data_IF_885951277092
#
_entry.id   IF_885951277092
#
_cell.length_a   1.000
_cell.length_b   1.000
_cell.length_c   1.000
_cell.angle_alpha   90.00
_cell.angle_beta   90.00
_cell.angle_gamma   90.00
#
_symmetry.space_group_name_H-M   'P 1'
#
loop_
_entity.id
_entity.type
_entity.pdbx_description
1 polymer ?
#
# COMPACT_ATOMS: atom_id res chain seq x y z
N UNK A 1 -26.49 -22.83 3.31
CA UNK A 1 -26.00 -21.57 3.73
C UNK A 1 -24.50 -21.56 4.00
N UNK A 2 -23.71 -22.46 3.76
CA UNK A 2 -21.90 -22.23 3.45
C UNK A 2 -21.18 -21.40 2.37
N UNK A 3 -22.26 -21.33 1.36
CA UNK A 3 -21.56 -20.54 0.18
C UNK A 3 -21.35 -19.00 0.66
N UNK A 4 -22.16 -18.63 1.01
CA UNK A 4 -22.50 -16.77 1.73
C UNK A 4 -21.27 -16.93 2.57
N UNK A 5 -20.59 -17.34 3.46
CA UNK A 5 -19.24 -17.38 3.86
C UNK A 5 -18.43 -16.85 3.42
N UNK A 6 -17.66 -18.19 2.64
CA UNK A 6 -16.89 -18.10 1.65
C UNK A 6 -16.62 -16.65 0.65
N UNK A 7 -17.59 -16.71 0.10
CA UNK A 7 -17.55 -15.20 -0.27
C UNK A 7 -17.27 -14.20 0.42
N UNK A 8 -17.79 -13.73 1.19
CA UNK A 8 -17.33 -12.37 1.81
C UNK A 8 -16.22 -12.60 2.59
N UNK A 9 -15.61 -14.03 3.08
CA UNK A 9 -14.56 -14.13 3.65
C UNK A 9 -13.22 -13.89 2.82
N UNK A 10 -13.67 -14.51 1.72
CA UNK A 10 -12.46 -13.47 0.10
C UNK A 10 -12.72 -12.29 -0.03
N UNK A 11 -13.77 -11.76 -0.03
CA UNK A 11 -14.09 -10.40 -0.45
C UNK A 11 -13.35 -9.82 0.42
N UNK A 12 -13.53 -9.87 2.13
CA UNK A 12 -13.07 -8.91 3.00
C UNK A 12 -11.47 -9.22 2.80
N UNK A 13 -10.99 -10.07 3.09
CA UNK A 13 -9.30 -10.43 2.36
C UNK A 13 -8.54 -9.55 1.61
N UNK A 14 -9.58 -9.50 0.24
CA UNK A 14 -9.15 -8.66 -0.79
C UNK A 14 -9.06 -7.45 -0.48
N UNK A 15 -10.24 -7.02 0.30
CA UNK A 15 -10.26 -5.51 0.95
C UNK A 15 -9.48 -5.44 1.80
N UNK A 16 -9.09 -5.71 3.23
CA UNK A 16 -7.78 -5.51 3.56
C UNK A 16 -6.76 -6.15 3.03
N UNK A 17 -6.46 -6.20 2.49
CA UNK A 17 -5.23 -6.69 1.89
C UNK A 17 -5.00 -5.36 1.06
N UNK A 18 -5.83 -4.71 -0.36
CA UNK A 18 -5.62 -4.00 -0.99
C UNK A 18 -6.08 -2.52 -1.10
N UNK A 19 -7.12 -2.02 0.03
CA UNK A 19 -7.76 -0.92 -0.35
C UNK A 19 -6.63 -0.06 0.64
N UNK A 20 -6.17 -0.29 1.69
CA UNK A 20 -4.72 0.67 2.07
C UNK A 20 -3.94 1.40 0.94
N UNK A 21 -3.37 0.52 0.39
CA UNK A 21 -2.29 0.95 -0.66
C UNK A 21 -2.92 1.52 -1.84
N UNK A 22 -4.35 1.17 -2.76
CA UNK A 22 -5.29 1.52 -3.15
C UNK A 22 -5.30 3.26 -2.97
N UNK A 23 -5.53 3.08 -2.29
CA UNK A 23 -5.89 4.40 -1.75
C UNK A 23 -4.73 5.96 -1.54
N UNK A 24 -3.45 5.09 -1.08
CA UNK A 24 -2.23 5.58 -1.39
C UNK A 24 -1.63 6.01 -2.97
N UNK A 25 -2.37 4.98 -3.33
CA UNK A 25 -2.02 4.87 -5.06
C UNK A 25 -3.01 5.72 -5.82
N UNK A 26 -4.17 6.02 -5.62
CA UNK A 26 -5.15 6.84 -6.37
C UNK A 26 -4.83 8.00 -5.57
N UNK A 27 -4.00 8.41 -4.36
CA UNK A 27 -3.71 9.98 -3.81
C UNK A 27 -2.40 10.16 -5.00
N UNK A 28 -1.66 9.87 -5.66
CA UNK A 28 -0.59 9.62 -6.51
C UNK A 28 -1.83 10.67 -7.60
N UNK A 29 -2.62 10.47 -7.90
CA UNK A 29 -3.31 11.29 -9.21
C UNK A 29 -4.45 12.03 -8.55
N UNK A 30 -5.17 12.02 -7.59
CA UNK A 30 -5.99 13.10 -6.50
C UNK A 30 -5.33 13.88 -6.22
N UNK A 31 -4.31 14.00 -5.62
CA UNK A 31 -3.63 14.66 -4.54
C UNK A 31 -4.90 15.34 -3.18
N UNK A 32 -5.36 14.20 -3.07
CA UNK A 32 -6.65 14.13 -2.10
C UNK A 32 -7.06 13.01 -1.15
N UNK A 33 -6.04 12.52 -0.16
CA UNK A 33 -6.51 11.22 0.35
C UNK A 33 -7.94 10.94 0.77
N UNK A 34 -8.95 11.97 0.77
CA UNK A 34 -10.07 11.92 1.01
C UNK A 34 -11.10 11.25 0.57
N UNK A 35 -10.98 11.96 -1.21
CA UNK A 35 -11.32 11.29 -2.06
C UNK A 35 -11.01 10.09 -2.65
N UNK A 36 -9.75 10.15 -2.32
CA UNK A 36 -9.16 8.49 -2.90
C UNK A 36 -9.94 7.81 -1.94
N UNK A 37 -9.73 7.57 -0.57
CA UNK A 37 -10.55 6.68 -0.26
C UNK A 37 -12.05 6.46 -0.65
N UNK A 38 -12.77 7.42 -1.15
CA UNK A 38 -14.27 7.22 -1.85
C UNK A 38 -14.34 6.76 -3.18
N UNK A 39 -13.17 7.15 -4.04
CA UNK A 39 -13.05 6.22 -5.28
C UNK A 39 -12.64 4.80 -4.96
N UNK A 40 -11.64 4.53 -4.26
CA UNK A 40 -11.29 3.08 -3.88
C UNK A 40 -12.85 2.31 -3.51
N UNK A 41 -12.96 3.01 -2.34
CA UNK A 41 -14.26 2.43 -1.64
C UNK A 41 -15.37 1.59 -3.33
N UNK A 42 -15.73 3.15 -4.08
CA UNK A 42 -16.63 2.37 -4.73
C UNK A 42 -16.47 1.27 -5.80
N UNK A 43 -15.24 1.19 -6.31
CA UNK A 43 -14.69 0.07 -6.95
C UNK A 43 -14.43 -0.78 -5.92
N UNK A 44 -14.32 -1.27 -4.30
CA UNK A 44 -14.88 -2.26 -4.35
C UNK A 44 -16.26 -2.86 -3.76
N UNK A 45 -17.17 -1.59 -3.88
CA UNK A 45 -18.89 -1.73 -3.98
C UNK A 45 -19.07 -2.51 -5.09
N UNK A 46 -18.38 -1.85 -6.36
CA UNK A 46 -19.09 -2.45 -7.59
C UNK A 46 -18.65 -3.94 -7.99
N UNK A 47 -17.35 -4.74 -7.34
CA UNK A 47 -16.80 -5.80 -7.19
C UNK A 47 -17.66 -6.68 -6.21
N UNK A 48 -18.30 -5.90 -5.37
CA UNK A 48 -19.30 -6.90 -4.27
C UNK A 48 -20.46 -6.84 -5.25
N UNK A 49 -21.15 -5.62 -5.52
CA UNK A 49 -21.72 -5.99 -6.60
C UNK A 49 -22.48 -6.78 -7.88
N UNK A 50 -21.05 -7.04 -8.50
CA UNK A 50 -21.11 -7.30 -10.04
C UNK A 50 -20.80 -9.20 -9.56
N UNK A 51 -20.56 -9.26 -8.37
CA UNK A 51 -19.74 -10.71 -7.98
C UNK A 51 -18.73 -11.71 -8.75
N UNK A 52 -18.21 -10.12 -9.46
CA UNK A 52 -16.96 -10.86 -9.66
C UNK A 52 -15.97 -11.92 -9.17
N UNK A 53 -15.79 -12.49 -9.60
CA UNK A 53 -15.17 -14.13 -9.89
C UNK A 53 -13.61 -14.12 -10.05
N UNK A 54 -12.86 -13.46 -8.66
CA UNK A 54 -11.37 -13.13 -8.95
C UNK A 54 -10.84 -14.45 -8.81
N UNK A 55 -10.80 -14.77 -9.91
CA UNK A 55 -9.85 -16.14 -9.83
C UNK A 55 -8.17 -16.18 -9.79
N UNK A 56 -7.69 -15.46 -10.09
CA UNK A 56 -6.29 -15.34 -9.83
C UNK A 56 -5.96 -13.87 -9.42
N UNK A 57 -4.56 -13.87 -7.77
CA UNK A 57 -4.70 -12.70 -7.62
C UNK A 57 -3.52 -11.98 -8.17
N UNK A 58 -3.33 -12.16 -9.26
CA UNK A 58 -2.43 -11.44 -10.61
C UNK A 58 -3.62 -10.86 -11.48
N UNK A 59 -4.36 -11.17 -12.13
CA UNK A 59 -5.07 -10.90 -12.52
C UNK A 59 -6.42 -9.75 -11.82
N UNK A 60 -6.28 -10.17 -10.52
CA UNK A 60 -7.41 -9.09 -9.66
C UNK A 60 -6.45 -8.22 -9.19
N UNK A 61 -4.98 -8.14 -8.93
CA UNK A 61 -4.26 -6.72 -8.75
C UNK A 61 -4.20 -5.56 -10.31
N UNK A 62 -4.12 -6.07 -11.19
CA UNK A 62 -4.01 -5.66 -12.31
C UNK A 62 -5.40 -4.86 -12.89
N UNK A 63 -6.82 -5.35 -12.83
CA UNK A 63 -7.82 -5.14 -12.81
C UNK A 63 -7.83 -3.60 -11.74
N UNK A 64 -8.18 -4.48 -10.20
CA UNK A 64 -7.90 -3.29 -8.91
C UNK A 64 -7.06 -1.53 -9.72
N UNK A 65 -5.67 -1.85 -9.65
CA UNK A 65 -5.12 -0.67 -10.37
C UNK A 65 -5.51 -0.05 -11.59
N UNK A 66 -5.98 -0.87 -12.37
CA UNK A 66 -6.27 -0.18 -13.55
C UNK A 66 -7.84 0.76 -13.22
N UNK A 67 -8.68 0.04 -12.50
CA UNK A 67 -10.04 0.65 -11.96
C UNK A 67 -9.82 1.31 -11.04
N UNK A 68 -8.71 1.71 -10.47
CA UNK A 68 -8.57 2.75 -9.53
C UNK A 68 -7.50 3.92 -10.31
N UNK A 69 -6.87 3.14 -10.86
CA UNK A 69 -6.52 4.84 -11.96
C UNK A 69 -7.59 5.32 -12.91
N UNK A 70 -8.16 4.26 -13.80
CA UNK A 70 -9.40 4.99 -14.28
C UNK A 70 -10.49 6.00 -13.56
N UNK A 71 -10.60 5.71 -12.73
CA UNK A 71 -11.47 6.30 -11.90
C UNK A 71 -11.15 7.54 -11.23
N UNK A 72 -9.80 7.38 -10.57
CA UNK A 72 -8.90 8.59 -10.38
C UNK A 72 -8.84 9.56 -11.22
N UNK A 73 -8.24 9.19 -12.93
CA UNK A 73 -8.20 10.38 -13.91
C UNK A 73 -9.87 10.89 -13.92
N UNK A 74 -10.86 9.96 -13.89
CA UNK A 74 -12.50 10.81 -14.55
C UNK A 74 -12.38 11.32 -13.24
N UNK A 75 -12.22 11.32 -12.06
CA UNK A 75 -12.45 12.43 -11.06
C UNK A 75 -11.58 13.84 -11.29
N UNK A 76 -10.08 13.22 -11.66
CA UNK A 76 -9.79 14.34 -11.46
C UNK A 76 -9.91 15.46 -13.06
N UNK A 77 -10.16 15.02 -14.33
CA UNK A 77 -11.40 15.77 -15.22
C UNK A 77 -12.41 16.34 -14.89
N UNK A 78 -13.01 15.87 -13.85
CA UNK A 78 -14.41 16.75 -13.68
C UNK A 78 -14.34 17.43 -12.37
N UNK A 79 -13.39 17.46 -11.67
CA UNK A 79 -12.73 18.48 -10.63
C UNK A 79 -12.58 19.47 -11.08
N UNK A 80 -11.73 19.40 -12.26
CA UNK A 80 -11.07 20.69 -13.24
C UNK A 80 -12.43 21.08 -14.34
N UNK A 81 -12.90 20.66 -14.79
CA UNK A 81 -14.19 21.34 -15.59
C UNK A 81 -14.99 22.00 -14.35
N UNK A 82 -15.31 21.70 -13.22
CA UNK A 82 -15.66 22.51 -12.43
C UNK A 82 -15.41 23.82 -11.92
N UNK A 83 -14.04 23.31 -12.01
CA UNK A 83 -13.31 24.55 -11.64
C UNK A 83 -12.83 25.44 -12.57
N UNK A 84 -13.14 25.45 -13.96
CA UNK A 84 -13.14 25.73 -14.64
C UNK A 84 -11.46 26.38 -14.85
N UNK A 85 -10.62 25.59 -14.54
CA UNK A 85 -9.42 25.35 -14.22
C UNK A 85 -8.66 23.91 -15.60
N UNK A 86 -7.91 24.49 -16.33
CA UNK A 86 -7.00 23.23 -16.63
C UNK A 86 -5.67 22.96 -16.23
N UNK A 87 -5.45 22.03 -15.43
CA UNK A 87 -4.21 21.16 -15.62
C UNK A 87 -3.23 21.14 -16.59
N UNK A 88 -2.08 21.79 -16.44
CA UNK A 88 -0.90 21.70 -17.95
C UNK A 88 -0.93 20.84 -18.76
N UNK A 89 -0.91 20.76 -19.62
CA UNK A 89 -1.38 19.30 -20.81
C UNK A 89 -0.30 18.63 -20.28
N UNK A 90 1.03 18.98 -20.21
CA UNK A 90 2.36 18.37 -19.73
C UNK A 90 1.85 17.29 -18.24
N UNK A 91 1.27 17.73 -16.88
CA UNK A 91 0.98 17.02 -15.87
C UNK A 91 0.19 16.03 -16.50
N UNK A 92 -0.96 16.35 -17.36
CA UNK A 92 -1.98 15.10 -17.50
C UNK A 92 -1.59 13.67 -18.63
N UNK A 93 -0.39 14.50 -19.29
CA UNK A 93 0.46 13.23 -19.86
C UNK A 93 1.35 12.71 -19.56
N UNK A 94 1.74 12.93 -18.50
CA UNK A 94 2.36 12.62 -17.34
C UNK A 94 1.42 11.44 -16.45
N UNK A 95 0.50 11.92 -16.16
CA UNK A 95 -0.22 11.08 -15.00
C UNK A 95 -0.71 9.81 -16.06
N UNK A 96 -1.48 9.88 -17.22
CA UNK A 96 -1.82 9.03 -18.26
C UNK A 96 -0.60 8.17 -18.72
N UNK A 97 0.43 8.08 -18.54
CA UNK A 97 1.41 7.67 -19.55
C UNK A 97 1.67 6.51 -18.36
N UNK A 98 1.89 5.11 -19.36
CA UNK A 98 1.87 3.91 -18.82
C UNK A 98 3.53 4.12 -18.05
N UNK A 99 4.46 4.50 -18.05
CA UNK A 99 5.56 5.01 -17.30
C UNK A 99 5.55 5.23 -15.62
N UNK A 100 4.73 5.90 -15.55
CA UNK A 100 3.68 6.37 -14.43
C UNK A 100 3.11 5.49 -13.78
N UNK A 101 1.97 4.80 -14.48
CA UNK A 101 0.95 3.65 -13.83
C UNK A 101 2.03 2.30 -13.20
N UNK A 102 2.93 2.25 -13.67
CA UNK A 102 3.58 1.37 -13.70
C UNK A 102 4.76 1.53 -12.59
N UNK A 103 5.44 2.99 -12.60
CA UNK A 103 6.19 3.22 -11.24
C UNK A 103 4.95 3.14 -10.17
N UNK A 104 4.03 3.89 -10.15
CA UNK A 104 3.83 3.82 -8.80
C UNK A 104 2.52 2.48 -8.25
N UNK A 105 2.42 1.17 -8.95
CA UNK A 105 2.27 0.34 -8.78
C UNK A 105 3.31 -0.45 -8.23
N UNK A 106 4.21 -0.45 -9.14
CA UNK A 106 5.71 -1.09 -8.54
C UNK A 106 5.74 -0.51 -6.97
N UNK A 107 5.58 0.75 -6.62
CA UNK A 107 5.77 1.62 -5.62
C UNK A 107 4.81 1.14 -4.09
N UNK A 108 3.68 1.27 -4.80
CA UNK A 108 2.51 0.57 -3.72
C UNK A 108 2.61 -0.91 -3.56
N UNK A 109 3.01 -1.85 -4.57
CA UNK A 109 2.95 -3.50 -4.24
C UNK A 109 4.43 -3.57 -3.08
N UNK A 110 5.42 -2.81 -3.63
CA UNK A 110 6.38 -2.95 -2.61
C UNK A 110 6.44 -2.93 -1.31
N UNK A 111 5.70 -1.70 -1.36
CA UNK A 111 5.07 -0.89 -0.01
C UNK A 111 4.08 -1.93 0.69
N UNK A 112 3.17 -2.66 0.11
CA UNK A 112 2.20 -3.44 0.34
C UNK A 112 3.12 -4.63 1.27
N UNK A 113 3.66 -5.23 0.24
CA UNK A 113 4.44 -6.57 0.62
C UNK A 113 5.25 -6.38 2.01
N UNK A 114 6.35 -5.16 1.57
CA UNK A 114 7.02 -4.46 3.30
C UNK A 114 5.81 -5.19 4.45
N UNK A 115 4.81 -4.25 4.22
CA UNK A 115 4.40 -4.12 5.19
C UNK A 115 3.77 -5.30 6.02
N UNK A 116 3.04 -6.25 4.90
CA UNK A 116 2.37 -7.46 4.87
C UNK A 116 3.93 -8.35 5.95
N UNK A 117 4.94 -8.41 4.99
CA UNK A 117 6.33 -8.73 6.08
C UNK A 117 6.23 -8.24 7.68
N UNK A 118 6.38 -7.13 7.63
CA UNK A 118 6.32 -6.30 9.25
C UNK A 118 5.24 -6.96 10.15
N UNK A 119 4.52 -7.10 9.55
CA UNK A 119 3.15 -7.50 9.95
C UNK A 119 3.13 -9.17 10.90
N UNK A 120 3.85 -9.83 10.14
CA UNK A 120 3.98 -11.25 10.97
C UNK A 120 5.33 -11.41 11.96
N UNK A 121 5.71 -9.48 12.29
CA UNK A 121 6.58 -9.80 13.29
C UNK A 121 6.16 -10.02 14.99
N UNK A 122 6.77 -10.44 15.50
CA UNK A 122 6.62 -10.73 17.23
C UNK A 122 6.22 -8.95 17.86
N UNK A 123 5.54 -8.91 18.58
CA UNK A 123 5.07 -7.13 19.08
C UNK A 123 6.26 -6.46 18.83
N UNK A 124 7.22 -6.59 19.78
CA UNK A 124 8.88 -5.95 20.38
C UNK A 124 9.11 -5.48 18.50
N UNK A 125 9.64 -6.87 18.22
CA UNK A 125 10.57 -6.37 16.88
C UNK A 125 9.45 -5.28 15.89
N UNK A 126 8.20 -5.67 16.16
CA UNK A 126 7.29 -5.21 14.83
C UNK A 126 7.68 -3.62 14.97
N UNK A 127 7.63 -2.94 16.70
CA UNK A 127 7.56 -1.34 17.16
C UNK A 127 8.73 -0.84 16.81
N UNK A 128 9.73 -1.80 16.91
CA UNK A 128 11.11 -1.06 17.03
C UNK A 128 11.64 -1.00 15.28
N UNK A 129 10.75 -2.04 14.29
CA UNK A 129 11.11 -1.50 12.88
C UNK A 129 10.42 -0.39 12.56
N UNK A 130 9.12 -0.29 13.18
CA UNK A 130 7.95 0.74 12.92
C UNK A 130 8.68 2.04 13.17
N UNK A 131 9.33 2.34 14.16
CA UNK A 131 9.81 3.46 14.33
C UNK A 131 11.28 3.81 13.87
N UNK A 132 11.95 2.65 13.29
CA UNK A 132 13.34 2.96 12.41
C UNK A 132 12.69 3.36 10.87
N UNK A 133 11.49 3.10 10.60
CA UNK A 133 10.95 3.64 9.18
C UNK A 133 10.77 4.56 9.39
N UNK A 134 10.16 5.31 10.33
CA UNK A 134 9.98 7.17 10.64
C UNK A 134 11.21 7.39 10.86
N UNK A 135 12.37 7.32 10.63
CA UNK A 135 13.41 7.49 10.62
C UNK A 135 14.41 7.81 12.32
N UNK A 136 13.68 7.01 13.06
CA UNK A 136 14.35 7.30 14.34
C UNK A 136 15.77 6.52 14.30
N UNK A 137 16.60 7.34 14.84
CA UNK A 137 18.30 6.65 14.75
C UNK A 137 17.61 5.45 15.90
N UNK A 138 18.95 4.45 16.24
CA UNK A 138 18.60 3.42 17.56
C UNK A 138 18.90 3.77 18.61
N UNK A 139 19.57 4.63 19.14
CA UNK A 139 19.30 5.56 20.34
C UNK A 139 17.89 6.41 20.71
N UNK A 140 17.47 7.08 19.74
CA UNK A 140 15.94 7.70 19.71
C UNK A 140 15.44 6.91 20.37
N UNK A 141 15.49 5.11 19.47
CA UNK A 141 14.11 4.16 19.55
C UNK A 141 14.82 3.92 21.19
N UNK A 142 15.54 3.84 21.58
CA UNK A 142 16.30 3.01 22.97
C UNK A 142 15.13 4.34 23.82
N UNK A 143 15.65 5.45 23.80
CA UNK A 143 14.61 6.45 24.88
C UNK A 143 13.21 5.99 24.55
N UNK A 144 12.85 6.42 23.53
CA UNK A 144 11.52 6.24 23.41
C UNK A 144 10.71 5.29 24.06
N UNK A 145 10.97 3.76 23.82
CA UNK A 145 10.70 2.65 24.25
C UNK A 145 11.23 2.09 26.07
N UNK A 146 12.17 3.28 26.43
CA UNK A 146 12.76 2.60 27.76
C UNK A 146 13.81 1.78 27.64
N UNK A 147 13.93 1.54 26.50
CA UNK A 147 14.98 -0.07 27.05
C UNK A 147 16.47 0.30 26.32
N UNK A 148 17.35 -1.06 26.71
CA UNK A 148 18.84 -0.56 26.22
C UNK A 148 18.72 -0.27 24.91
N UNK A 149 19.93 0.23 23.87
CA UNK A 149 20.66 -0.05 22.69
C UNK A 149 21.08 -1.20 21.97
N UNK A 150 21.36 -1.75 22.89
CA UNK A 150 21.82 -3.62 22.76
C UNK A 150 20.54 -4.05 22.52
N UNK A 151 19.32 -3.97 23.50
CA UNK A 151 18.32 -4.43 23.36
C UNK A 151 17.11 -4.20 21.80
N UNK A 152 17.42 -2.36 21.14
CA UNK A 152 17.43 -2.50 20.14
C UNK A 152 17.73 -2.84 19.21
N UNK A 153 19.31 -3.52 19.10
CA UNK A 153 20.26 -4.19 17.97
C UNK A 153 19.54 -5.36 17.99
N UNK A 154 19.25 -5.97 19.13
CA UNK A 154 18.93 -7.38 19.14
C UNK A 154 17.49 -7.69 18.71
N UNK A 155 16.89 -6.75 18.51
CA UNK A 155 15.17 -6.75 18.39
C UNK A 155 15.39 -6.57 16.83
N UNK A 156 15.93 -5.73 16.24
CA UNK A 156 16.40 -5.40 14.81
C UNK A 156 17.14 -6.30 14.45
N UNK A 157 17.70 -7.15 14.89
CA UNK A 157 18.54 -8.42 14.23
C UNK A 157 17.51 -9.63 14.04
N UNK A 158 16.67 -9.35 15.29
CA UNK A 158 15.41 -10.79 15.09
C UNK A 158 14.49 -10.69 13.88
N UNK A 159 14.35 -9.48 13.70
CA UNK A 159 13.14 -8.73 12.74
C UNK A 159 13.78 -9.16 11.52
N UNK A 160 15.23 -8.65 11.01
CA UNK A 160 15.67 -9.09 10.07
C UNK A 160 15.88 -10.36 9.60
N UNK A 161 16.56 -11.21 10.32
CA UNK A 161 16.22 -12.97 9.60
C UNK A 161 14.87 -13.43 9.65
N UNK A 162 13.87 -12.63 10.20
CA UNK A 162 12.28 -13.38 9.98
C UNK A 162 11.87 -12.28 8.68
N UNK A 163 12.34 -11.27 8.44
CA UNK A 163 11.78 -10.41 6.91
C UNK A 163 13.06 -10.95 5.89
N UNK A 164 14.02 -11.31 5.88
CA UNK A 164 14.98 -11.97 4.54
C UNK A 164 14.39 -12.82 4.04
N UNK A 165 13.44 -14.10 4.47
CA UNK A 165 12.85 -15.31 3.59
C UNK A 165 11.42 -14.70 3.08
N UNK A 166 11.17 -13.56 4.00
CA UNK A 166 9.88 -13.25 3.12
C UNK A 166 9.87 -12.01 2.11
N UNK A 167 11.09 -11.23 1.84
CA UNK A 167 10.79 -10.26 0.83
C UNK A 167 12.26 -10.40 -0.10
N UNK A 168 12.06 -11.84 -0.41
CA UNK A 168 13.36 -12.53 -1.65
C UNK A 168 13.83 -11.64 -3.22
N UNK A 169 13.52 -10.57 -2.82
CA UNK A 169 13.63 -9.82 -4.04
C UNK A 169 13.96 -8.16 -4.11
N UNK A 170 13.42 -7.65 -2.58
CA UNK A 170 13.57 -6.39 -1.85
C UNK A 170 14.47 -6.34 -0.69
N UNK A 171 15.36 -7.10 -0.94
CA UNK A 171 16.35 -7.10 0.42
C UNK A 171 17.41 -5.87 0.86
N UNK A 172 17.66 -5.29 -0.76
CA UNK A 172 17.98 -3.90 -0.83
C UNK A 172 17.38 -3.23 0.39
N UNK A 173 16.14 -3.07 0.56
CA UNK A 173 15.04 -2.09 1.59
C UNK A 173 15.85 -2.48 2.86
N UNK A 174 15.70 -3.44 3.10
CA UNK A 174 16.12 -3.96 4.64
C UNK A 174 17.80 -3.27 5.09
N UNK A 175 18.57 -2.62 3.88
CA UNK A 175 20.07 -1.98 4.44
C UNK A 175 20.02 -0.91 4.86
N UNK A 176 19.07 0.19 4.54
CA UNK A 176 19.01 1.26 5.86
C UNK A 176 18.29 1.37 7.50
N UNK A 177 18.12 -0.30 7.52
CA UNK A 177 17.61 0.05 8.88
C UNK A 177 18.66 -0.33 9.78
N UNK A 178 20.31 -0.37 9.22
CA UNK A 178 20.95 -1.31 9.75
C UNK A 178 22.25 -0.17 9.78
N UNK A 179 22.25 1.20 9.58
CA UNK A 179 22.85 2.63 9.60
C UNK A 179 21.60 3.06 10.54
#
# INVERSE_FOLDING_TARGET
MEKNNTRLDVYKKLFDTFYPSLCVFSSKYTNNLESSKDIVQEIFIKIWNDKLLLNDDDNVKAFLYTAVKNKSLDFIKTKEFKAKTSLQPETLNELTSQSYFEKQVLIEETSRLVNEAISTLPYKCKRIINLSLKGLENKQISEELSISLNTVKTQKRIAYQKLRPLLKGAYLLLINLFF
#
